data_IF_822853769057
#
_entry.id   IF_822853769057
#
_cell.length_a   1.000
_cell.length_b   1.000
_cell.length_c   1.000
_cell.angle_alpha   90.00
_cell.angle_beta   90.00
_cell.angle_gamma   90.00
#
_symmetry.space_group_name_H-M   'P 1'
#
loop_
_entity.id
_entity.type
_entity.pdbx_description
1 polymer ?
#
# COMPACT_ATOMS: atom_id res chain seq x y z
N UNK A 1 -10.01 -9.60 34.21
CA UNK A 1 -10.82 -9.76 32.73
C UNK A 1 -10.72 -8.78 32.38
N UNK A 2 -11.11 -7.13 32.31
CA UNK A 2 -11.61 -5.73 31.91
C UNK A 2 -10.52 -5.47 31.11
N UNK A 3 -9.32 -5.09 31.81
CA UNK A 3 -7.95 -4.58 31.32
C UNK A 3 -7.81 -5.50 30.46
N UNK A 4 -7.16 -7.16 30.96
CA UNK A 4 -6.72 -7.55 29.21
C UNK A 4 -7.35 -7.35 28.20
N UNK A 5 -8.68 -7.35 28.07
CA UNK A 5 -9.90 -7.32 26.95
C UNK A 5 -9.69 -6.43 26.12
N UNK A 6 -9.43 -4.95 26.89
CA UNK A 6 -8.79 -3.61 26.39
C UNK A 6 -7.16 -3.90 26.11
N UNK A 7 -6.70 -4.30 26.27
CA UNK A 7 -5.14 -5.07 25.68
C UNK A 7 -5.30 -4.91 24.88
N UNK A 8 -6.12 -6.59 24.57
CA UNK A 8 -6.48 -7.31 23.22
C UNK A 8 -6.98 -6.03 22.10
N UNK A 9 -8.40 -5.53 22.06
CA UNK A 9 -8.44 -4.87 21.89
C UNK A 9 -7.88 -3.69 20.93
N UNK A 10 -6.78 -3.03 22.29
CA UNK A 10 -5.75 -2.10 21.64
C UNK A 10 -4.89 -2.66 20.73
N UNK A 11 -4.41 -3.75 20.91
CA UNK A 11 -3.48 -4.79 19.99
C UNK A 11 -3.75 -4.60 18.65
N UNK A 12 -5.14 -5.06 18.56
CA UNK A 12 -5.87 -5.67 17.17
C UNK A 12 -6.33 -3.86 16.47
N UNK A 13 -6.72 -3.06 16.93
CA UNK A 13 -6.89 -1.74 16.81
C UNK A 13 -5.71 -1.38 15.86
N UNK A 14 -4.22 -1.59 16.76
CA UNK A 14 -3.15 -1.53 16.05
C UNK A 14 -2.89 -1.90 14.96
N UNK A 15 -2.87 -3.40 14.84
CA UNK A 15 -2.53 -4.05 13.72
C UNK A 15 -3.20 -4.08 12.51
N UNK A 16 -4.91 -3.48 12.83
CA UNK A 16 -5.33 -2.83 11.66
C UNK A 16 -4.84 -1.99 11.40
N UNK A 17 -4.65 -0.77 12.39
CA UNK A 17 -4.33 0.24 11.88
C UNK A 17 -3.01 0.31 10.72
N UNK A 18 -1.99 -0.35 11.29
CA UNK A 18 -0.45 -0.90 10.30
C UNK A 18 -1.28 -1.46 8.90
N UNK A 19 -1.44 -2.46 9.14
CA UNK A 19 -2.57 -2.93 7.87
C UNK A 19 -2.83 -2.04 6.90
N UNK A 20 -3.80 -1.19 6.90
CA UNK A 20 -4.32 -0.12 6.57
C UNK A 20 -3.80 1.08 6.63
N UNK A 21 -2.78 1.16 6.62
CA UNK A 21 -1.89 2.42 6.50
C UNK A 21 -0.37 1.92 5.68
N UNK A 22 -0.21 0.74 5.85
CA UNK A 22 0.16 -0.36 4.51
C UNK A 22 0.07 -0.16 3.38
N UNK A 23 -1.68 -0.67 3.53
CA UNK A 23 -2.59 -0.65 2.10
C UNK A 23 -2.50 0.34 1.09
N UNK A 24 -3.13 1.74 2.08
CA UNK A 24 -3.62 2.76 1.51
C UNK A 24 -3.17 3.54 0.49
N UNK A 25 -3.42 3.98 -0.22
CA UNK A 25 -2.85 4.83 -1.70
C UNK A 25 -2.08 5.64 -1.18
N UNK A 26 -1.14 6.04 -0.95
CA UNK A 26 -0.07 7.39 -0.85
C UNK A 26 0.69 7.95 -1.73
N UNK A 27 0.58 9.37 -1.88
CA UNK A 27 1.29 10.00 -2.85
C UNK A 27 2.60 11.23 -2.44
N UNK A 28 4.02 11.04 -2.93
CA UNK A 28 4.66 11.63 -2.88
C UNK A 28 4.79 12.79 -3.91
N UNK A 29 5.60 13.71 -4.25
CA UNK A 29 6.25 14.47 -4.71
C UNK A 29 7.59 14.50 -4.82
N UNK A 30 7.82 13.78 -6.09
CA UNK A 30 9.35 13.29 -6.37
C UNK A 30 10.05 13.72 -7.70
N UNK A 31 11.30 14.01 -7.76
CA UNK A 31 12.28 13.88 -8.82
C UNK A 31 12.55 12.36 -9.52
N UNK A 32 12.32 12.20 -10.16
CA UNK A 32 13.00 10.46 -11.04
C UNK A 32 14.51 11.01 -11.71
N UNK A 33 15.30 10.03 -10.50
CA UNK A 33 16.75 10.47 -10.89
C UNK A 33 17.03 8.91 -12.22
N UNK A 34 16.58 8.45 -11.53
CA UNK A 34 17.07 6.64 -12.68
C UNK A 34 16.03 5.52 -12.37
N UNK A 35 15.81 4.95 -13.13
CA UNK A 35 15.19 3.26 -13.42
C UNK A 35 15.90 1.95 -13.59
N UNK A 36 15.72 1.24 -12.59
CA UNK A 36 16.76 -0.14 -12.46
C UNK A 36 15.93 -1.56 -12.55
N UNK A 37 16.37 -2.52 -12.82
CA UNK A 37 15.98 -3.86 -12.71
C UNK A 37 17.25 -4.47 -12.05
N UNK A 38 16.60 -4.98 -10.46
CA UNK A 38 17.91 -6.12 -9.97
C UNK A 38 16.95 -6.88 -9.76
N UNK A 39 18.05 -8.11 -9.81
CA UNK A 39 17.92 -9.77 -9.48
C UNK A 39 17.88 -9.69 -7.81
N UNK A 40 16.56 -9.67 -7.12
CA UNK A 40 16.41 -9.76 -5.49
C UNK A 40 16.49 -10.92 -5.51
N UNK A 41 17.32 -11.43 -4.32
CA UNK A 41 17.07 -12.87 -3.46
C UNK A 41 16.76 -12.54 -2.42
N UNK A 42 15.71 -13.02 -2.03
CA UNK A 42 14.36 -13.08 -1.06
C UNK A 42 14.35 -13.64 0.19
N UNK A 43 14.87 -13.22 1.11
CA UNK A 43 14.87 -13.72 2.73
C UNK A 43 13.84 -13.51 3.79
N UNK A 44 13.80 -13.11 4.66
CA UNK A 44 12.34 -12.69 5.63
C UNK A 44 11.70 -11.56 5.25
N UNK A 45 12.31 -10.55 4.28
CA UNK A 45 11.32 -9.70 3.61
C UNK A 45 10.40 -10.09 2.27
N UNK A 46 10.98 -10.90 1.79
CA UNK A 46 9.71 -11.65 1.09
C UNK A 46 8.25 -11.07 1.01
N UNK A 47 7.91 -11.39 2.51
CA UNK A 47 6.43 -10.57 2.70
C UNK A 47 6.43 -9.01 1.97
N UNK A 48 7.34 -8.29 1.69
CA UNK A 48 7.00 -7.10 0.90
C UNK A 48 6.91 -6.97 -0.59
N UNK A 49 7.10 -8.10 -1.03
CA UNK A 49 7.49 -7.97 -2.51
C UNK A 49 6.37 -8.95 -3.17
N UNK A 50 5.71 -8.89 -4.68
CA UNK A 50 5.18 -9.58 -5.64
C UNK A 50 5.38 -10.34 -5.89
N UNK A 51 6.65 -10.56 -6.73
CA UNK A 51 6.95 -11.49 -7.52
C UNK A 51 7.93 -12.70 -6.12
N UNK A 52 7.84 -12.61 -4.97
CA UNK A 52 8.73 -13.54 -4.02
C UNK A 52 8.04 -14.93 -4.14
N UNK A 53 7.12 -15.44 -5.57
CA UNK A 53 7.09 -16.81 -5.39
C UNK A 53 8.14 -17.66 -6.98
N UNK A 54 9.65 -16.86 -7.04
CA UNK A 54 9.85 -17.49 -8.20
C UNK A 54 10.88 -19.02 -7.07
N UNK A 55 10.51 -19.79 -8.29
CA UNK A 55 10.77 -21.64 -8.37
C UNK A 55 12.58 -21.66 -7.34
N UNK A 56 13.05 -20.28 -7.26
CA UNK A 56 14.49 -20.04 -7.03
C UNK A 56 14.55 -19.40 -5.60
N UNK A 57 13.84 -18.63 -5.44
CA UNK A 57 13.27 -17.70 -4.16
C UNK A 57 14.19 -16.47 -5.10
N UNK A 58 14.58 -16.01 -6.32
CA UNK A 58 15.49 -15.07 -7.06
C UNK A 58 14.15 -14.50 -8.19
N UNK A 59 13.41 -12.88 -7.64
CA UNK A 59 13.03 -12.40 -9.07
C UNK A 59 13.94 -10.82 -9.44
N UNK A 60 13.23 -10.87 -10.73
CA UNK A 60 13.78 -9.33 -10.81
C UNK A 60 12.75 -8.29 -10.48
N UNK A 61 12.59 -7.41 -9.91
CA UNK A 61 12.34 -6.17 -9.41
C UNK A 61 13.22 -5.14 -9.94
N UNK A 62 11.70 -3.97 -10.82
CA UNK A 62 11.92 -3.09 -11.30
C UNK A 62 12.22 -2.04 -9.73
N UNK A 63 12.88 -1.08 -9.81
CA UNK A 63 12.92 0.08 -9.07
C UNK A 63 13.37 1.38 -10.06
N UNK A 64 12.35 2.15 -9.32
CA UNK A 64 12.42 3.89 -9.75
C UNK A 64 13.06 4.57 -8.33
N UNK A 65 14.27 5.07 -9.15
CA UNK A 65 15.22 5.93 -7.94
C UNK A 65 14.53 7.41 -8.07
N UNK A 66 14.42 8.02 -7.07
CA UNK A 66 13.72 8.91 -6.99
C UNK A 66 14.53 10.09 -5.89
N UNK A 67 14.46 11.06 -5.79
CA UNK A 67 14.89 12.19 -4.60
C UNK A 67 13.21 13.20 -4.73
N UNK A 68 13.28 13.57 -3.65
CA UNK A 68 11.89 14.34 -3.05
C UNK A 68 12.85 15.62 -3.13
N UNK A 69 11.71 17.12 -2.60
CA UNK A 69 12.07 18.18 -2.45
C UNK A 69 12.97 18.68 -1.72
N UNK A 70 12.50 17.82 -0.19
CA UNK A 70 14.00 18.53 0.16
C UNK A 70 15.34 17.68 -0.30
N UNK A 71 15.55 16.83 -0.86
CA UNK A 71 16.49 16.23 -1.40
C UNK A 71 17.03 14.93 -0.97
N UNK A 72 16.42 14.49 -0.04
CA UNK A 72 15.99 12.96 0.39
C UNK A 72 15.58 11.87 -0.78
N UNK A 73 16.63 10.90 -0.66
CA UNK A 73 16.14 9.46 -2.06
C UNK A 73 15.01 8.79 -1.04
N UNK A 74 13.93 8.81 -2.30
CA UNK A 74 12.77 7.27 -1.71
C UNK A 74 13.18 6.77 -3.19
N UNK A 75 12.94 5.26 -2.88
CA UNK A 75 13.24 4.58 -3.97
C UNK A 75 12.01 3.54 -3.83
N UNK A 76 11.08 3.51 -4.92
CA UNK A 76 9.87 2.42 -5.27
C UNK A 76 10.17 0.98 -5.68
N UNK A 77 9.92 0.00 -5.56
CA UNK A 77 9.77 -0.84 -6.16
C UNK A 77 8.95 -0.92 -7.49
N UNK A 78 8.85 -1.65 -8.55
CA UNK A 78 7.47 -1.79 -9.87
C UNK A 78 7.43 -2.74 -9.70
N UNK A 79 6.19 -3.34 -8.98
CA UNK A 79 6.00 -4.80 -9.81
C UNK A 79 4.31 -4.97 -9.68
N UNK A 80 3.82 -5.74 -10.31
CA UNK A 80 2.63 -5.90 -10.76
C UNK A 80 2.25 -6.39 -9.61
N UNK A 81 0.76 -6.20 -9.19
CA UNK A 81 0.37 -6.76 -8.13
C UNK A 81 -0.69 -7.95 -8.81
N UNK A 82 -1.26 -7.54 -9.89
CA UNK A 82 -1.82 -8.67 -10.10
C UNK A 82 -3.31 -8.77 -9.30
N UNK A 83 -3.38 -10.08 -9.20
CA UNK A 83 -4.69 -10.93 -8.40
C UNK A 83 -4.46 -10.36 -6.94
N UNK A 84 -3.29 -10.55 -6.57
CA UNK A 84 -2.78 -10.44 -5.20
C UNK A 84 -2.91 -9.64 -4.19
N UNK A 85 -3.02 -9.32 -3.09
CA UNK A 85 -2.82 -8.76 -2.42
C UNK A 85 -1.96 -7.65 -2.33
N UNK A 86 -1.83 -6.49 -1.90
CA UNK A 86 -3.26 -5.67 -1.72
C UNK A 86 -4.04 -5.40 -2.98
N UNK A 87 -4.92 -5.59 -3.40
CA UNK A 87 -5.65 -5.64 -4.46
C UNK A 87 -6.36 -4.17 -5.49
N UNK A 88 -4.77 -4.01 -5.60
CA UNK A 88 -4.86 -2.86 -6.62
C UNK A 88 -5.18 -3.15 -8.67
N UNK A 89 -4.88 -5.05 -8.32
CA UNK A 89 -5.44 -4.76 -10.30
C UNK A 89 -4.17 -4.37 -11.06
N UNK A 90 -3.14 -4.11 -10.52
CA UNK A 90 -1.69 -3.73 -11.43
C UNK A 90 -1.44 -4.68 -12.29
N UNK A 91 -0.91 -4.53 -13.69
CA UNK A 91 -0.53 -5.28 -14.50
C UNK A 91 0.29 -4.20 -15.35
N UNK A 92 0.64 -3.40 -15.33
CA UNK A 92 1.23 -2.45 -16.07
C UNK A 92 2.88 -1.69 -15.83
N UNK A 93 3.34 -2.53 -15.07
CA UNK A 93 4.95 -2.62 -14.42
C UNK A 93 5.88 -2.22 -15.71
N UNK A 94 5.63 -3.02 -16.72
CA UNK A 94 6.59 -2.76 -17.53
C UNK A 94 6.54 -1.05 -18.31
N UNK A 95 4.81 -0.78 -18.23
CA UNK A 95 4.64 0.65 -18.88
C UNK A 95 4.85 1.70 -17.67
N UNK A 96 4.74 1.35 -16.50
CA UNK A 96 5.04 2.35 -15.61
C UNK A 96 6.66 2.68 -15.87
N UNK A 97 7.62 1.57 -15.93
CA UNK A 97 9.17 1.71 -16.01
C UNK A 97 9.10 2.70 -17.28
N UNK A 98 8.62 2.35 -18.38
CA UNK A 98 8.88 3.25 -19.27
C UNK A 98 9.21 4.96 -19.20
N UNK A 99 7.70 4.88 -18.81
CA UNK A 99 7.33 6.37 -18.28
C UNK A 99 7.93 7.29 -17.24
N UNK A 100 8.33 6.01 -15.82
CA UNK A 100 9.61 6.12 -15.40
C UNK A 100 10.54 6.95 -15.68
N UNK A 101 10.91 6.54 -17.25
CA UNK A 101 12.55 6.51 -17.34
C UNK A 101 12.27 7.99 -18.59
N UNK A 102 11.36 8.06 -19.20
CA UNK A 102 11.28 9.51 -20.00
C UNK A 102 10.84 10.63 -18.98
N UNK A 103 10.31 10.65 -17.70
CA UNK A 103 10.24 11.34 -17.02
C UNK A 103 11.92 11.36 -16.26
N UNK A 104 12.34 10.97 -16.38
CA UNK A 104 13.83 11.09 -15.91
C UNK A 104 14.42 12.54 -15.89
N UNK A 105 14.88 13.11 -14.93
CA UNK A 105 15.48 14.43 -14.89
C UNK A 105 16.24 14.94 -14.26
N UNK A 106 17.91 15.35 -14.45
CA UNK A 106 18.36 16.05 -13.78
C UNK A 106 17.99 17.49 -12.64
N UNK A 107 19.35 17.44 -11.73
CA UNK A 107 18.98 18.67 -10.86
C UNK A 107 18.99 19.99 -11.05
N UNK A 108 19.32 20.73 -12.80
CA UNK A 108 19.65 21.49 -12.88
C UNK A 108 18.37 22.01 -14.11
N UNK A 109 17.76 20.55 -14.55
CA UNK A 109 15.97 20.86 -14.96
C UNK A 109 15.44 19.95 -14.81
N UNK A 110 14.71 19.84 -13.35
CA UNK A 110 14.01 19.31 -12.80
C UNK A 110 12.37 18.78 -13.17
N UNK A 111 11.89 17.72 -13.76
CA UNK A 111 11.00 17.17 -13.88
C UNK A 111 10.29 16.25 -12.19
N UNK A 112 9.22 17.43 -11.88
CA UNK A 112 8.75 16.87 -10.47
C UNK A 112 7.09 15.94 -11.32
N UNK A 113 7.24 14.87 -10.32
CA UNK A 113 6.18 13.88 -10.66
C UNK A 113 5.22 13.86 -9.69
N UNK A 114 4.38 12.81 -9.42
CA UNK A 114 3.89 12.60 -8.52
C UNK A 114 3.51 11.19 -8.42
N UNK A 115 4.18 10.47 -7.42
CA UNK A 115 4.44 8.88 -7.26
C UNK A 115 3.50 8.03 -6.49
N UNK A 116 2.33 7.80 -7.07
CA UNK A 116 1.39 7.05 -6.39
C UNK A 116 1.87 5.88 -5.84
N UNK A 117 1.90 5.21 -4.47
CA UNK A 117 2.38 4.32 -4.14
C UNK A 117 1.52 3.52 -2.72
N UNK A 118 2.06 2.35 -3.01
CA UNK A 118 1.25 1.82 -1.14
C UNK A 118 2.62 0.75 -0.46
N UNK A 119 2.64 0.67 0.57
CA UNK A 119 3.48 0.04 1.18
C UNK A 119 4.68 0.86 2.17
N UNK A 120 5.19 0.71 2.89
CA UNK A 120 6.23 1.31 4.01
C UNK A 120 7.91 1.25 3.00
N UNK A 121 8.82 2.68 3.19
CA UNK A 121 10.02 2.26 2.91
C UNK A 121 10.32 2.16 4.33
N UNK A 122 11.18 0.91 4.28
CA UNK A 122 12.27 0.47 5.67
C UNK A 122 13.84 0.28 5.00
N UNK A 123 14.35 0.48 5.11
CA UNK A 123 15.82 0.35 5.14
C UNK A 123 16.54 -0.63 6.47
N UNK A 124 15.85 -0.98 7.11
CA UNK A 124 16.11 -2.24 8.04
C UNK A 124 15.42 -3.22 7.80
N UNK A 125 14.58 -3.11 6.95
CA UNK A 125 13.47 -4.59 6.84
C UNK A 125 13.67 -4.83 4.61
N UNK A 126 14.46 -3.83 4.28
CA UNK A 126 15.03 -3.94 2.79
C UNK A 126 13.33 -3.23 2.26
N UNK A 127 12.83 -2.85 3.01
CA UNK A 127 11.34 -2.66 2.01
C UNK A 127 11.41 -1.61 1.50
N UNK A 128 10.38 -1.30 0.39
CA UNK A 128 10.50 -0.51 -0.76
C UNK A 128 8.94 -0.11 -0.74
N UNK A 129 8.12 0.62 -1.19
CA UNK A 129 6.69 1.09 -1.48
C UNK A 129 6.79 0.54 -3.14
N UNK A 130 5.51 0.09 -3.05
CA UNK A 130 5.12 -0.09 -4.76
C UNK A 130 4.40 1.36 -5.25
N UNK A 131 5.24 1.40 -6.48
CA UNK A 131 5.04 2.30 -7.24
C UNK A 131 3.17 1.82 -7.67
N UNK A 132 2.48 2.47 -8.29
CA UNK A 132 1.06 2.33 -8.78
C UNK A 132 0.97 3.14 -9.78
N UNK A 133 0.85 4.40 -9.71
CA UNK A 133 0.86 5.18 -11.13
C UNK A 133 2.19 6.40 -10.51
N UNK A 134 2.35 6.95 -11.92
CA UNK A 134 3.18 8.46 -11.78
C UNK A 134 2.73 9.53 -12.83
N UNK A 135 2.35 10.57 -12.63
CA UNK A 135 1.74 11.61 -13.21
C UNK A 135 2.81 12.88 -12.74
N UNK A 136 3.01 13.55 -14.20
CA UNK A 136 3.66 15.46 -13.97
C UNK A 136 3.03 15.85 -12.94
N UNK A 137 3.96 16.50 -11.92
CA UNK A 137 3.61 17.66 -11.17
C UNK A 137 3.45 19.18 -11.80
N UNK A 138 2.89 19.93 -10.96
CA UNK A 138 3.41 21.53 -12.07
C UNK A 138 4.69 21.81 -10.94
N UNK A 139 4.86 21.12 -9.68
CA UNK A 139 6.18 21.68 -8.96
C UNK A 139 6.26 20.75 -7.82
N UNK A 140 7.31 21.29 -7.18
CA UNK A 140 7.66 20.15 -6.04
C UNK A 140 6.12 20.34 -4.82
N UNK A 141 5.86 21.54 -4.45
CA UNK A 141 5.07 21.96 -3.50
C UNK A 141 3.42 21.48 -3.25
N UNK A 142 3.22 20.71 -4.89
CA UNK A 142 1.95 20.40 -5.27
C UNK A 142 1.10 19.51 -4.38
N UNK A 143 0.35 19.89 -3.51
CA UNK A 143 -0.64 19.39 -2.38
C UNK A 143 -1.38 18.22 -3.18
N UNK A 144 -1.33 17.16 -3.04
CA UNK A 144 -1.76 15.99 -3.18
C UNK A 144 -2.72 15.71 -1.99
N UNK A 145 -3.68 15.45 -2.26
CA UNK A 145 -5.38 14.64 -1.14
C UNK A 145 -5.52 13.35 -1.27
N UNK A 146 -5.38 12.29 -0.49
CA UNK A 146 -5.86 11.09 -0.82
C UNK A 146 -6.80 10.51 -1.23
N UNK A 147 -7.62 11.15 -1.75
CA UNK A 147 -9.00 10.82 -1.91
C UNK A 147 -9.38 9.37 -2.30
N UNK A 148 -8.34 8.97 -2.76
CA UNK A 148 -8.72 7.08 -2.84
C UNK A 148 -8.58 6.51 -1.98
N UNK A 149 -7.72 6.95 -0.63
CA UNK A 149 -7.43 6.35 0.52
C UNK A 149 -8.90 6.80 1.08
N UNK A 150 -9.19 8.13 1.33
CA UNK A 150 -10.63 8.73 1.75
C UNK A 150 -12.04 7.72 1.41
N UNK A 151 -12.41 7.32 0.02
CA UNK A 151 -13.28 6.48 -0.16
C UNK A 151 -12.94 5.02 -0.10
N UNK A 152 -12.05 4.38 0.43
CA UNK A 152 -11.68 3.20 0.97
C UNK A 152 -12.07 3.23 2.07
N UNK A 153 -11.49 3.66 2.83
CA UNK A 153 -11.96 4.31 4.25
C UNK A 153 -13.00 4.36 4.34
N UNK A 154 -14.30 5.39 3.89
CA UNK A 154 -15.37 5.53 3.99
C UNK A 154 -15.98 3.90 3.60
N UNK A 155 -15.79 3.13 2.82
CA UNK A 155 -16.75 2.28 2.02
C UNK A 155 -16.11 1.07 3.17
N UNK A 156 -15.20 0.77 3.53
CA UNK A 156 -14.79 -0.05 4.83
C UNK A 156 -15.26 -0.10 5.62
N UNK A 157 -15.72 1.76 6.42
CA UNK A 157 -16.62 2.02 7.52
C UNK A 157 -18.46 1.74 7.19
N UNK A 158 -18.96 2.13 6.14
CA UNK A 158 -19.89 1.44 5.67
C UNK A 158 -19.82 0.03 5.55
N UNK A 159 -19.18 -0.28 5.16
CA UNK A 159 -19.17 -2.34 4.97
C UNK A 159 -19.19 -2.77 6.59
N UNK A 160 -18.48 -2.37 7.46
CA UNK A 160 -18.52 -2.70 8.98
C UNK A 160 -19.30 -2.77 9.26
N UNK A 161 -20.13 -1.09 9.08
CA UNK A 161 -21.51 -1.00 9.40
C UNK A 161 -22.58 -1.57 9.23
N UNK A 162 -22.73 -2.47 7.96
CA UNK A 162 -23.79 -3.12 7.32
C UNK A 162 -23.72 -4.58 8.23
N UNK A 163 -22.30 -5.20 8.42
CA UNK A 163 -21.67 -6.08 8.70
C UNK A 163 -22.09 -6.34 10.42
N UNK A 164 -21.84 -5.01 10.65
CA UNK A 164 -22.72 -5.24 12.58
C UNK A 164 -24.41 -4.65 12.42
N UNK A 165 -24.96 -4.51 11.64
CA UNK A 165 -26.16 -4.57 11.56
C UNK A 165 -26.81 -5.64 11.72
N UNK A 166 -26.15 -6.34 10.25
CA UNK A 166 -27.02 -7.70 9.70
C UNK A 166 -26.39 -8.74 11.13
N UNK A 167 -25.35 -8.67 11.47
CA UNK A 167 -24.93 -9.85 12.80
C UNK A 167 -25.88 -9.70 13.88
N UNK A 168 -26.31 -8.19 14.30
CA UNK A 168 -27.17 -7.78 15.20
C UNK A 168 -28.57 -8.28 14.81
N UNK A 169 -29.21 -8.32 13.61
CA UNK A 169 -30.36 -8.69 12.92
C UNK A 169 -30.50 -10.22 13.38
N UNK A 170 -29.35 -11.37 12.68
CA UNK A 170 -29.51 -12.34 12.61
C UNK A 170 -29.19 -12.68 14.50
N UNK A 171 -28.52 -11.88 14.63
CA UNK A 171 -28.43 -12.69 16.38
C UNK A 171 -29.72 -12.46 16.91
N UNK A 172 -30.51 -11.37 16.90
CA UNK A 172 -31.93 -11.13 17.08
C UNK A 172 -33.29 -12.12 16.83
N UNK A 173 -33.15 -12.74 15.76
CA UNK A 173 -33.94 -13.13 14.54
C UNK A 173 -34.10 -14.83 15.16
N UNK A 174 -32.49 -14.97 14.99
CA UNK A 174 -31.79 -16.64 15.04
C UNK A 174 -31.84 -17.16 15.88
N UNK A 175 -30.79 -16.47 16.72
CA UNK A 175 -30.18 -17.22 17.75
C UNK A 175 -30.81 -16.76 19.22
N UNK A 176 -31.21 -15.59 19.37
CA UNK A 176 -31.56 -15.27 20.46
C UNK A 176 -33.12 -16.25 21.20
N UNK A 177 -33.73 -16.78 19.67
CA UNK A 177 -34.88 -17.63 20.50
C UNK A 177 -34.71 -18.87 20.47
N UNK A 178 -33.40 -19.32 20.06
CA UNK A 178 -33.21 -20.60 20.30
C UNK A 178 -32.51 -20.96 21.54
N UNK A 179 -32.51 -19.76 22.40
CA UNK A 179 -31.76 -19.86 24.09
C UNK A 179 -33.31 -19.83 24.71
N UNK A 180 -34.13 -18.87 24.03
CA UNK A 180 -35.34 -18.62 24.86
C UNK A 180 -36.47 -19.64 25.29
N UNK A 181 -36.40 -20.87 24.13
CA UNK A 181 -36.94 -22.06 24.19
C UNK A 181 -36.69 -23.38 24.87
N UNK A 182 -35.37 -23.09 25.90
CA UNK A 182 -35.44 -23.86 26.97
C UNK A 182 -34.96 -23.71 28.57
N UNK A 183 -36.22 -22.64 28.57
CA UNK A 183 -36.64 -22.75 30.36
C UNK A 183 -38.10 -22.78 29.90
#
# INVERSE_FOLDING_TARGET
MRRLRLILLAILMIVVFAVLHYVLPQSDVVRIVNTDVRRMDFGANAIFYAGATGADGTTDVRFIETVDADGDPMVYRNEDTGWGWPFYFKFDSADLQARAADLSSTREAPVWVVVRHYGWRSRLLSAFPNATTIRRAEGPDVSTFPWRAMVILLGLAVLGGVLIRVGQLFWRNTVRPLFDRRG
#
